data_IF_959399035639
#
_entry.id   IF_959399035639
#
_cell.length_a   1.000
_cell.length_b   1.000
_cell.length_c   1.000
_cell.angle_alpha   90.00
_cell.angle_beta   90.00
_cell.angle_gamma   90.00
#
_symmetry.space_group_name_H-M   'P 1'
#
loop_
_entity.id
_entity.type
_entity.pdbx_description
1 polymer ?
#
# COMPACT_ATOMS: atom_id res chain seq x y z
N UNK A 1 0.86 25.44 -3.17
CA UNK A 1 -0.23 24.97 -2.46
C UNK A 1 0.24 25.78 -0.98
N UNK A 2 -0.57 26.70 -0.83
CA UNK A 2 0.07 27.17 0.82
C UNK A 2 -0.91 26.29 1.95
N UNK A 3 0.14 25.62 2.70
CA UNK A 3 -0.23 24.68 3.60
C UNK A 3 -0.61 25.41 4.75
N UNK A 4 -2.50 25.64 4.63
CA UNK A 4 -3.63 25.82 5.83
C UNK A 4 -3.41 25.88 7.12
N UNK A 5 -3.17 26.84 7.77
CA UNK A 5 -2.65 26.86 9.25
C UNK A 5 -3.71 25.93 9.79
N UNK A 6 -3.21 24.97 10.65
CA UNK A 6 -3.76 23.87 11.52
C UNK A 6 -4.71 24.58 12.57
N UNK A 7 -4.45 25.98 13.09
CA UNK A 7 -5.18 26.51 14.16
C UNK A 7 -6.53 27.37 13.46
N UNK A 8 -5.90 28.19 12.25
CA UNK A 8 -7.25 28.76 11.22
C UNK A 8 -8.20 27.05 10.63
N UNK A 9 -7.70 26.09 10.54
CA UNK A 9 -8.41 24.65 10.31
C UNK A 9 -9.56 24.89 11.12
N UNK A 10 -8.80 24.51 12.51
CA UNK A 10 -9.56 24.21 13.46
C UNK A 10 -10.86 25.07 14.11
N UNK A 11 -10.66 26.33 13.55
CA UNK A 11 -11.57 27.52 14.18
C UNK A 11 -12.67 27.64 13.02
N UNK A 12 -12.49 27.17 11.71
CA UNK A 12 -13.55 27.21 11.01
C UNK A 12 -14.60 25.94 11.32
N UNK A 13 -13.57 24.51 11.71
CA UNK A 13 -14.70 23.74 11.86
C UNK A 13 -15.25 23.90 13.11
N UNK A 14 -15.15 24.35 14.18
CA UNK A 14 -15.60 24.60 15.29
C UNK A 14 -16.90 25.84 14.69
N UNK A 15 -16.26 26.95 14.30
CA UNK A 15 -17.39 27.92 13.71
C UNK A 15 -18.32 27.29 12.23
N UNK A 16 -18.04 26.00 11.63
CA UNK A 16 -19.50 25.41 10.91
C UNK A 16 -20.12 24.67 12.07
N UNK A 17 -19.31 24.16 12.96
CA UNK A 17 -20.14 23.18 13.91
C UNK A 17 -21.47 24.40 14.90
N UNK A 18 -21.08 25.15 15.26
CA UNK A 18 -21.81 26.32 15.68
C UNK A 18 -22.54 26.51 14.62
N UNK A 19 -22.65 27.26 13.41
CA UNK A 19 -23.66 27.30 12.68
C UNK A 19 -24.52 26.30 12.81
N UNK A 20 -24.05 25.55 12.52
CA UNK A 20 -25.17 24.08 12.35
C UNK A 20 -25.84 23.77 13.51
N UNK A 21 -25.05 24.06 14.83
CA UNK A 21 -26.10 23.89 15.80
C UNK A 21 -27.55 25.51 15.60
N UNK A 22 -26.49 26.01 15.77
CA UNK A 22 -28.10 27.66 15.30
C UNK A 22 -28.89 26.98 14.10
N UNK A 23 -28.69 26.30 12.92
CA UNK A 23 -29.10 26.19 12.38
C UNK A 23 -30.67 25.31 12.72
N UNK A 24 -29.63 23.75 13.75
CA UNK A 24 -31.17 23.24 14.30
C UNK A 24 -31.73 23.41 15.19
N UNK A 25 -31.31 25.05 15.93
CA UNK A 25 -32.03 25.59 16.91
C UNK A 25 -33.79 25.91 16.38
N UNK A 26 -32.97 26.67 15.11
CA UNK A 26 -33.97 27.39 14.23
C UNK A 26 -34.88 26.56 13.61
N UNK A 27 -34.76 25.56 13.11
CA UNK A 27 -35.12 24.56 12.50
C UNK A 27 -36.49 24.02 13.42
N UNK A 28 -36.02 23.83 14.56
CA UNK A 28 -36.57 22.44 15.77
C UNK A 28 -37.20 23.67 16.48
N UNK A 29 -37.10 24.97 16.52
CA UNK A 29 -38.18 26.00 16.55
C UNK A 29 -39.20 25.97 16.14
N UNK A 30 -39.24 26.50 14.34
CA UNK A 30 -40.28 26.82 13.16
C UNK A 30 -40.42 25.52 13.19
N UNK A 31 -40.49 24.13 13.70
CA UNK A 31 -41.01 22.90 13.18
C UNK A 31 -42.39 22.75 14.73
N UNK A 32 -41.32 23.45 15.99
CA UNK A 32 -42.39 23.09 17.19
C UNK A 32 -44.02 24.11 16.65
N UNK A 33 -43.33 25.19 16.35
CA UNK A 33 -44.73 26.33 15.67
C UNK A 33 -45.26 25.82 14.82
N UNK A 34 -44.96 24.88 13.78
CA UNK A 34 -45.74 24.39 12.76
C UNK A 34 -46.43 23.19 13.84
N UNK A 35 -46.02 22.52 14.58
CA UNK A 35 -46.87 21.52 15.32
C UNK A 35 -47.69 22.07 16.42
N UNK A 36 -47.31 23.35 16.73
CA UNK A 36 -48.58 23.80 17.88
C UNK A 36 -49.42 24.76 16.92
N UNK A 37 -48.88 25.50 15.89
CA UNK A 37 -50.08 26.17 14.69
C UNK A 37 -51.24 24.67 14.16
N UNK A 38 -50.21 23.61 13.93
CA UNK A 38 -51.33 22.40 13.56
C UNK A 38 -52.56 21.96 14.91
N UNK A 39 -52.14 21.83 15.83
CA UNK A 39 -52.49 21.45 17.15
C UNK A 39 -53.40 22.32 17.62
N UNK A 40 -53.55 24.09 17.07
CA UNK A 40 -54.55 24.95 17.57
C UNK A 40 -55.58 24.74 16.02
N UNK A 41 -55.47 24.41 14.98
CA UNK A 41 -56.16 23.83 13.83
C UNK A 41 -56.95 22.94 14.20
N UNK A 42 -56.42 21.85 15.07
CA UNK A 42 -56.98 20.44 15.18
C UNK A 42 -58.02 21.20 16.47
N UNK A 43 -58.13 21.88 17.55
CA UNK A 43 -58.94 22.60 18.56
C UNK A 43 -59.88 23.27 17.81
N UNK A 44 -59.41 24.38 16.66
CA UNK A 44 -60.51 25.26 15.85
C UNK A 44 -61.48 24.20 15.59
N UNK A 45 -60.86 22.56 14.74
CA UNK A 45 -62.23 21.87 13.91
C UNK A 45 -63.08 21.32 15.37
N UNK A 46 -62.25 20.58 16.03
CA UNK A 46 -63.58 20.26 17.35
C UNK A 46 -64.24 21.66 17.77
N UNK A 47 -63.81 22.65 17.67
CA UNK A 47 -64.89 23.73 18.19
C UNK A 47 -65.82 23.64 16.81
N UNK A 48 -65.55 23.64 16.11
CA UNK A 48 -66.42 23.91 15.22
C UNK A 48 -67.83 22.65 14.44
N UNK A 49 -67.14 21.64 15.73
CA UNK A 49 -67.77 20.34 15.42
C UNK A 49 -68.58 20.51 16.61
N UNK A 50 -68.79 21.28 17.53
CA UNK A 50 -69.86 21.25 18.66
C UNK A 50 -70.83 22.24 18.34
N UNK A 51 -70.37 23.22 17.10
CA UNK A 51 -71.53 23.89 16.94
C UNK A 51 -72.51 23.00 15.48
N UNK A 52 -71.58 22.65 14.81
CA UNK A 52 -72.02 21.71 13.65
C UNK A 52 -73.07 20.26 14.58
N UNK A 53 -72.75 19.53 15.62
CA UNK A 53 -73.33 18.36 16.59
C UNK A 53 -74.82 19.19 16.71
N UNK A 54 -74.81 20.05 16.70
CA UNK A 54 -76.31 20.60 17.34
C UNK A 54 -77.49 20.29 15.83
N UNK A 55 -77.05 20.01 14.78
CA UNK A 55 -77.68 19.34 13.77
C UNK A 55 -77.62 17.65 14.28
N UNK A 56 -78.45 16.73 14.58
CA UNK A 56 -78.37 16.00 14.77
C UNK A 56 -77.83 14.47 13.59
N UNK A 57 -77.74 14.92 11.97
CA UNK A 57 -77.52 14.16 11.19
C UNK A 57 -76.55 13.69 10.80
N UNK A 58 -75.23 14.30 10.93
CA UNK A 58 -73.99 14.24 10.35
C UNK A 58 -72.79 13.59 11.60
N UNK A 59 -72.75 13.44 13.06
CA UNK A 59 -72.12 13.20 14.32
C UNK A 59 -71.06 12.24 14.15
N UNK A 60 -71.86 11.16 13.07
CA UNK A 60 -70.83 9.80 13.34
C UNK A 60 -69.94 10.03 12.17
N UNK A 61 -69.94 10.65 10.96
CA UNK A 61 -69.31 10.93 10.01
C UNK A 61 -67.89 12.23 10.61
N UNK A 62 -68.72 12.82 11.20
CA UNK A 62 -67.37 13.84 11.99
C UNK A 62 -66.52 12.83 13.05
N UNK A 63 -66.81 12.14 13.58
CA UNK A 63 -66.33 11.15 14.34
C UNK A 63 -65.05 10.66 13.76
N UNK A 64 -65.38 9.75 12.59
CA UNK A 64 -64.63 9.18 11.60
C UNK A 64 -63.27 10.15 11.12
N UNK A 65 -63.97 11.26 10.94
CA UNK A 65 -63.17 12.41 10.23
C UNK A 65 -61.93 12.83 11.20
N UNK A 66 -62.47 13.10 12.15
CA UNK A 66 -61.66 13.30 13.65
C UNK A 66 -60.84 12.26 13.96
N UNK A 67 -61.38 10.92 14.17
CA UNK A 67 -60.28 9.52 14.41
C UNK A 67 -59.24 9.73 13.06
N UNK A 68 -59.39 9.62 11.91
CA UNK A 68 -58.79 10.07 10.99
C UNK A 68 -57.70 10.97 11.01
N UNK A 69 -58.15 11.90 11.55
CA UNK A 69 -56.54 13.10 11.47
C UNK A 69 -55.94 13.22 13.27
N UNK A 70 -56.45 12.20 14.27
CA UNK A 70 -56.06 12.12 15.73
C UNK A 70 -54.79 11.00 15.10
N UNK A 71 -55.46 9.99 14.27
CA UNK A 71 -54.34 9.02 13.75
C UNK A 71 -53.46 9.56 12.84
N UNK A 72 -53.63 10.43 11.62
CA UNK A 72 -52.59 10.66 11.16
C UNK A 72 -51.67 11.50 11.32
N UNK A 73 -52.05 12.60 12.20
CA UNK A 73 -51.66 13.42 13.09
C UNK A 73 -50.54 12.76 14.20
N UNK A 74 -50.66 12.02 14.28
CA UNK A 74 -49.97 10.95 15.60
C UNK A 74 -48.74 10.22 14.93
N UNK A 75 -49.29 9.25 13.97
CA UNK A 75 -47.98 8.62 12.42
C UNK A 75 -47.47 9.81 12.41
N UNK A 76 -47.96 10.93 12.23
CA UNK A 76 -46.84 11.98 10.77
C UNK A 76 -45.60 12.32 12.12
N UNK A 77 -46.24 12.59 13.39
CA UNK A 77 -45.06 12.77 14.53
C UNK A 77 -44.44 11.99 15.34
N UNK A 78 -44.72 10.72 14.66
CA UNK A 78 -43.92 9.50 15.25
C UNK A 78 -42.97 9.21 14.21
N UNK A 79 -43.30 9.00 12.47
CA UNK A 79 -42.15 9.14 11.89
C UNK A 79 -41.40 10.35 11.58
N UNK A 80 -41.46 11.75 11.69
CA UNK A 80 -40.90 12.83 11.73
C UNK A 80 -39.71 12.88 12.56
N UNK A 81 -40.49 12.39 14.27
CA UNK A 81 -39.26 11.66 14.81
C UNK A 81 -38.54 10.53 15.16
N UNK A 82 -38.96 9.72 14.49
CA UNK A 82 -37.66 8.33 13.96
C UNK A 82 -36.90 8.90 12.66
N UNK A 83 -37.33 9.74 12.42
CA UNK A 83 -36.51 10.26 11.12
C UNK A 83 -35.37 11.12 11.49
N UNK A 84 -35.72 12.06 12.72
CA UNK A 84 -34.62 13.12 13.43
C UNK A 84 -33.68 11.83 14.16
N UNK A 85 -34.41 10.90 14.69
CA UNK A 85 -33.53 10.04 15.05
C UNK A 85 -32.13 9.48 14.11
N UNK A 86 -32.66 8.97 13.23
CA UNK A 86 -31.40 8.25 11.77
C UNK A 86 -30.89 9.18 11.67
N UNK A 87 -30.96 10.42 11.12
CA UNK A 87 -30.31 11.53 10.62
C UNK A 87 -29.21 12.36 12.33
N UNK A 88 -29.43 11.99 12.91
CA UNK A 88 -28.74 12.43 14.21
C UNK A 88 -27.41 11.18 14.43
N UNK A 89 -28.06 9.96 14.12
CA UNK A 89 -27.11 8.60 14.34
C UNK A 89 -26.29 8.81 13.33
N UNK A 90 -26.70 8.86 11.98
CA UNK A 90 -25.96 9.12 10.52
C UNK A 90 -24.74 10.52 10.71
N UNK A 91 -25.40 11.81 11.62
CA UNK A 91 -24.53 12.83 11.64
C UNK A 91 -22.93 12.12 12.42
N UNK A 92 -23.20 11.43 13.73
CA UNK A 92 -22.58 11.04 14.78
C UNK A 92 -21.52 9.98 13.96
N UNK A 93 -22.33 8.76 13.70
CA UNK A 93 -21.34 7.89 12.68
C UNK A 93 -20.12 8.43 11.71
N UNK A 94 -20.93 9.37 10.52
CA UNK A 94 -20.20 10.45 9.73
C UNK A 94 -18.88 11.21 10.54
N UNK A 95 -19.06 12.17 11.72
CA UNK A 95 -18.28 12.44 12.83
C UNK A 95 -16.94 11.54 12.86
N UNK A 96 -17.16 10.29 13.29
CA UNK A 96 -16.96 9.63 14.16
C UNK A 96 -15.37 8.81 13.18
N UNK A 97 -16.34 8.58 12.02
CA UNK A 97 -15.45 8.23 10.26
C UNK A 97 -14.18 9.02 10.22
N UNK A 98 -14.76 10.28 10.18
CA UNK A 98 -14.18 11.56 9.73
C UNK A 98 -12.88 11.59 10.90
N UNK A 99 -12.94 11.64 11.91
CA UNK A 99 -11.96 11.49 12.95
C UNK A 99 -11.03 10.70 13.13
N UNK A 100 -11.86 9.38 13.16
CA UNK A 100 -10.38 7.64 12.45
C UNK A 100 -9.53 7.99 11.04
N UNK A 101 -10.78 8.70 10.29
CA UNK A 101 -9.37 8.97 9.47
C UNK A 101 -8.78 10.05 9.55
N UNK A 102 -8.41 11.15 10.14
CA UNK A 102 -7.83 11.76 10.54
C UNK A 102 -6.67 11.67 11.50
N UNK A 103 -6.94 10.21 12.13
CA UNK A 103 -6.41 9.83 13.12
C UNK A 103 -4.87 9.40 12.34
N UNK A 104 -6.23 8.01 11.96
CA UNK A 104 -4.65 7.44 10.58
C UNK A 104 -3.79 7.87 9.52
N UNK A 105 -4.25 9.21 9.07
CA UNK A 105 -3.76 9.98 8.40
C UNK A 105 -2.35 10.12 8.84
N UNK A 106 -2.28 10.97 10.25
CA UNK A 106 -1.85 11.53 11.13
C UNK A 106 -0.79 10.52 11.73
N UNK A 107 -1.13 9.25 12.15
CA UNK A 107 -0.10 8.30 12.54
C UNK A 107 0.95 7.83 11.12
N UNK A 108 0.12 7.24 9.85
CA UNK A 108 0.87 7.12 8.97
C UNK A 108 1.58 8.04 8.17
N UNK A 109 1.31 9.23 8.57
CA UNK A 109 1.89 10.57 8.10
C UNK A 109 3.78 10.87 9.10
N UNK A 110 3.73 10.22 10.44
CA UNK A 110 4.39 10.20 11.17
C UNK A 110 5.39 8.94 10.91
N UNK A 111 5.05 8.02 10.58
CA UNK A 111 5.64 7.00 10.43
C UNK A 111 6.49 7.02 8.94
N UNK A 112 5.28 7.63 8.06
CA UNK A 112 6.79 7.68 6.71
C UNK A 112 7.61 9.15 7.26
N UNK A 113 7.27 9.84 7.43
CA UNK A 113 8.14 10.72 7.75
C UNK A 113 9.48 10.02 8.77
N UNK A 114 8.83 9.07 10.07
CA UNK A 114 10.44 8.71 10.74
C UNK A 114 11.24 7.77 9.52
N UNK A 115 10.45 7.02 8.81
CA UNK A 115 11.19 6.28 7.72
C UNK A 115 12.04 7.32 6.43
N UNK A 116 11.52 8.27 5.88
CA UNK A 116 12.13 9.20 5.10
C UNK A 116 13.70 9.65 5.98
N UNK A 117 13.59 9.83 7.51
CA UNK A 117 14.09 10.85 7.76
C UNK A 117 15.55 9.28 8.29
N UNK A 118 15.01 8.34 8.72
CA UNK A 118 16.13 7.40 8.76
C UNK A 118 16.26 6.68 7.43
N UNK A 119 16.36 6.89 6.46
CA UNK A 119 16.33 6.53 4.78
C UNK A 119 17.71 7.79 4.80
N UNK A 120 17.33 9.10 4.84
CA UNK A 120 18.15 10.33 4.57
C UNK A 120 19.14 9.74 5.30
N UNK A 121 19.34 9.82 6.58
CA UNK A 121 20.47 9.28 7.52
C UNK A 121 21.53 8.05 6.93
N UNK A 122 20.99 7.42 7.16
CA UNK A 122 21.77 5.98 5.80
C UNK A 122 21.85 6.66 4.86
N UNK A 123 21.45 7.31 4.11
CA UNK A 123 22.40 7.53 2.97
C UNK A 123 23.30 8.75 2.85
N UNK A 124 23.09 9.60 4.17
CA UNK A 124 24.49 10.91 4.38
C UNK A 124 25.39 10.18 4.95
N UNK A 125 25.42 9.39 5.69
CA UNK A 125 26.12 7.96 6.46
C UNK A 125 27.04 7.32 5.45
N UNK A 126 26.18 6.79 4.52
CA UNK A 126 27.01 6.39 3.21
C UNK A 126 27.82 7.25 2.32
N UNK A 127 27.57 8.32 2.35
CA UNK A 127 27.82 9.60 1.40
C UNK A 127 28.91 10.12 2.02
N UNK A 128 28.98 10.27 3.29
CA UNK A 128 30.10 10.31 4.17
C UNK A 128 31.26 9.69 4.20
N UNK A 129 30.49 8.38 4.18
CA UNK A 129 31.20 7.00 4.79
C UNK A 129 32.18 7.23 3.00
N UNK A 130 31.46 7.23 1.85
CA UNK A 130 32.39 7.51 0.60
C UNK A 130 33.26 9.01 0.67
N UNK A 131 33.11 9.79 0.95
CA UNK A 131 33.94 10.51 1.30
C UNK A 131 35.12 10.54 1.91
N UNK A 132 35.16 9.59 3.34
CA UNK A 132 36.19 9.40 3.87
C UNK A 132 36.79 8.45 3.44
N UNK A 133 35.97 7.02 2.31
CA UNK A 133 37.25 6.83 1.67
C UNK A 133 37.82 7.32 0.53
N UNK A 134 36.74 8.66 0.08
CA UNK A 134 38.02 9.07 -0.73
C UNK A 134 39.28 10.35 -0.87
N UNK A 135 39.08 10.92 0.75
CA UNK A 135 39.69 11.52 1.57
C UNK A 135 41.22 10.68 1.93
N UNK A 136 40.59 9.28 2.50
CA UNK A 136 41.44 8.22 2.76
C UNK A 136 42.33 7.64 1.36
N UNK A 137 41.69 7.82 0.24
CA UNK A 137 42.45 7.74 -0.71
C UNK A 137 43.26 8.73 -1.49
N UNK A 138 43.33 9.76 -0.92
CA UNK A 138 44.31 11.03 -1.20
C UNK A 138 45.21 10.51 -0.39
N UNK A 139 45.67 10.08 0.47
CA UNK A 139 47.14 9.68 0.84
C UNK A 139 46.98 7.86 1.01
N UNK A 140 47.32 7.12 0.03
CA UNK A 140 47.50 6.25 -0.49
C UNK A 140 47.33 4.60 0.89
N UNK A 141 45.49 4.53 0.79
CA UNK A 141 45.54 3.70 1.29
C UNK A 141 45.65 2.43 0.71
N UNK A 142 46.16 1.54 1.78
CA UNK A 142 47.06 0.17 1.36
C UNK A 142 45.55 -0.86 0.82
N UNK A 143 46.03 -0.59 -0.53
CA UNK A 143 45.48 -1.42 -1.26
C UNK A 143 45.34 -3.00 -0.39
N UNK A 144 44.07 -3.70 -0.10
CA UNK A 144 44.27 -4.97 0.40
C UNK A 144 44.84 -5.59 -0.25
N UNK A 145 45.89 -6.26 -0.45
CA UNK A 145 46.15 -7.22 -1.66
C UNK A 145 45.13 -7.85 -1.98
N UNK A 146 44.99 -8.21 -3.76
CA UNK A 146 44.21 -9.25 -3.81
C UNK A 146 45.23 -10.49 -3.75
N UNK A 147 44.44 -11.46 -3.05
CA UNK A 147 44.63 -13.05 -2.38
C UNK A 147 45.06 -13.70 -3.44
N UNK A 148 46.46 -13.63 -3.80
CA UNK A 148 46.85 -14.93 -4.67
C UNK A 148 46.01 -16.28 -4.86
N UNK A 149 44.67 -15.73 -5.38
CA UNK A 149 43.56 -17.13 -5.86
C UNK A 149 44.00 -17.79 -7.22
N UNK A 150 43.56 -18.71 -7.30
CA UNK A 150 43.54 -19.29 -8.90
C UNK A 150 42.44 -19.07 -9.67
N UNK A 151 42.40 -18.54 -10.65
CA UNK A 151 41.29 -18.58 -11.60
C UNK A 151 40.49 -19.26 -11.61
N UNK A 152 39.23 -19.32 -11.33
CA UNK A 152 38.33 -20.59 -11.64
C UNK A 152 38.67 -20.96 -12.67
N UNK A 153 37.82 -22.79 -12.83
CA UNK A 153 38.39 -23.53 -13.67
C UNK A 153 36.93 -23.10 -15.10
N UNK A 154 37.74 -24.02 -16.11
CA UNK A 154 36.76 -22.81 -17.13
C UNK A 154 35.35 -24.02 -17.63
N UNK A 155 33.76 -23.95 -17.13
CA UNK A 155 32.94 -24.67 -17.78
C UNK A 155 32.81 -24.56 -19.15
N UNK A 156 32.30 -25.80 -19.56
CA UNK A 156 31.95 -25.49 -21.39
C UNK A 156 30.71 -26.08 -21.60
N UNK A 157 29.66 -26.63 -20.49
CA UNK A 157 28.37 -26.73 -20.92
C UNK A 157 28.26 -28.29 -21.22
N UNK A 158 28.96 -29.19 -20.61
CA UNK A 158 28.95 -30.75 -21.03
C UNK A 158 28.47 -31.10 -19.76
N UNK A 159 27.60 -32.48 -19.86
CA UNK A 159 26.79 -33.01 -18.89
C UNK A 159 27.48 -33.57 -17.96
N UNK A 160 28.84 -33.61 -18.22
CA UNK A 160 29.94 -34.18 -16.44
C UNK A 160 30.18 -33.45 -16.34
N UNK A 161 30.18 -31.79 -16.46
CA UNK A 161 30.86 -30.69 -16.08
C UNK A 161 29.58 -30.49 -14.51
N UNK A 162 29.94 -29.54 -13.67
CA UNK A 162 29.14 -29.61 -12.11
C UNK A 162 28.81 -27.99 -12.25
N UNK A 163 27.52 -27.72 -12.63
CA UNK A 163 27.36 -26.40 -13.05
C UNK A 163 27.18 -25.76 -11.55
N UNK A 164 26.91 -26.30 -10.30
CA UNK A 164 26.46 -25.50 -8.75
C UNK A 164 27.66 -25.44 -8.37
N UNK A 165 29.17 -26.58 -8.34
CA UNK A 165 30.24 -26.35 -7.95
C UNK A 165 30.85 -25.23 -8.79
N UNK A 166 30.69 -25.16 -10.28
CA UNK A 166 31.46 -24.05 -11.09
C UNK A 166 31.02 -22.98 -10.66
N UNK A 167 29.52 -22.60 -10.13
CA UNK A 167 28.99 -21.07 -9.94
C UNK A 167 28.93 -21.09 -8.28
N UNK A 168 29.79 -21.64 -7.62
CA UNK A 168 30.13 -21.42 -6.44
C UNK A 168 31.67 -21.22 -6.47
N UNK A 169 32.54 -21.60 -7.40
CA UNK A 169 33.94 -21.02 -7.46
C UNK A 169 34.07 -19.88 -7.95
N UNK A 170 32.96 -19.18 -8.63
CA UNK A 170 33.51 -18.20 -9.57
C UNK A 170 32.76 -17.30 -8.66
N UNK A 171 31.29 -17.23 -7.39
CA UNK A 171 31.05 -16.39 -7.07
C UNK A 171 32.29 -15.91 -5.52
N UNK A 172 32.69 -17.40 -5.32
CA UNK A 172 34.26 -17.49 -4.03
C UNK A 172 35.24 -16.16 -4.76
N UNK A 173 35.31 -16.46 -6.38
CA UNK A 173 35.96 -15.57 -6.79
C UNK A 173 35.94 -14.23 -7.00
N UNK A 174 34.61 -13.88 -7.07
CA UNK A 174 34.45 -12.74 -6.89
C UNK A 174 34.54 -11.81 -5.59
N UNK A 175 33.96 -12.58 -4.97
CA UNK A 175 34.01 -11.67 -3.27
C UNK A 175 35.42 -11.71 -3.13
N UNK A 176 36.14 -12.93 -3.04
CA UNK A 176 37.88 -12.54 -2.78
C UNK A 176 38.67 -11.69 -3.13
N UNK A 177 38.32 -10.92 -4.62
CA UNK A 177 39.13 -10.46 -5.25
C UNK A 177 38.45 -9.17 -5.45
N UNK A 178 37.21 -8.70 -4.55
CA UNK A 178 36.65 -7.71 -4.81
C UNK A 178 36.37 -6.95 -6.10
N UNK A 179 35.48 -7.92 -6.96
CA UNK A 179 35.28 -7.64 -8.27
C UNK A 179 34.08 -6.71 -7.91
N UNK A 180 34.30 -5.26 -8.83
CA UNK A 180 32.68 -4.44 -8.69
C UNK A 180 31.61 -5.10 -9.44
N UNK A 181 30.65 -5.07 -8.97
CA UNK A 181 29.11 -5.62 -9.35
C UNK A 181 29.02 -5.65 -11.48
N UNK A 182 29.82 -4.47 -11.42
CA UNK A 182 29.83 -3.97 -13.07
C UNK A 182 30.52 -4.81 -13.53
N UNK A 183 31.56 -5.68 -13.26
CA UNK A 183 32.47 -6.64 -14.18
C UNK A 183 32.59 -8.08 -13.76
N UNK A 184 31.53 -8.61 -12.67
CA UNK A 184 31.23 -9.95 -12.76
C UNK A 184 30.60 -10.95 -13.75
N UNK A 185 29.81 -10.69 -14.36
CA UNK A 185 29.62 -11.17 -15.62
C UNK A 185 30.71 -11.45 -16.43
N UNK A 186 31.86 -10.10 -16.73
CA UNK A 186 32.75 -10.38 -17.70
C UNK A 186 33.88 -11.45 -17.18
N UNK A 187 34.17 -11.57 -15.68
CA UNK A 187 35.06 -12.20 -15.01
C UNK A 187 34.29 -13.45 -15.19
N UNK A 188 32.64 -13.81 -14.82
CA UNK A 188 31.99 -15.70 -15.12
C UNK A 188 32.36 -15.85 -16.45
N UNK A 189 32.01 -14.75 -17.51
CA UNK A 189 32.57 -15.06 -18.94
C UNK A 189 33.72 -15.70 -19.13
N UNK A 190 34.59 -14.73 -18.41
CA UNK A 190 36.32 -15.67 -18.67
C UNK A 190 36.62 -16.95 -18.29
N UNK A 191 35.41 -17.40 -17.29
CA UNK A 191 35.59 -18.80 -16.96
C UNK A 191 34.66 -19.83 -17.40
N UNK A 192 34.31 -19.20 -19.09
CA UNK A 192 33.32 -20.29 -19.87
C UNK A 192 34.64 -20.57 -20.66
N UNK A 193 34.06 -21.65 -21.57
CA UNK A 193 34.57 -22.13 -23.02
C UNK A 193 33.80 -23.13 -23.28
N UNK A 194 33.69 -23.33 -25.23
CA UNK A 194 33.09 -24.62 -25.77
C UNK A 194 31.54 -23.52 -25.91
N UNK A 195 30.36 -24.52 -25.96
CA UNK A 195 29.24 -24.34 -25.81
C UNK A 195 28.91 -23.13 -25.08
N UNK A 196 29.04 -22.77 -23.95
CA UNK A 196 28.62 -22.02 -23.15
C UNK A 196 29.08 -20.77 -22.94
N UNK A 197 30.45 -20.35 -23.78
CA UNK A 197 30.52 -19.21 -24.42
C UNK A 197 29.99 -18.46 -25.52
N UNK A 198 29.56 -19.75 -26.67
CA UNK A 198 28.64 -19.08 -27.80
C UNK A 198 27.39 -18.50 -26.59
N UNK A 199 26.68 -19.36 -26.23
CA UNK A 199 25.48 -19.20 -25.51
C UNK A 199 25.77 -17.43 -25.12
N UNK A 200 26.73 -17.44 -23.98
CA UNK A 200 26.71 -16.09 -23.51
C UNK A 200 27.00 -15.02 -24.53
N UNK A 201 27.88 -15.05 -25.92
CA UNK A 201 28.15 -13.93 -26.52
C UNK A 201 26.51 -14.09 -27.39
N UNK A 202 25.32 -15.25 -27.49
CA UNK A 202 23.99 -15.01 -27.98
C UNK A 202 23.31 -13.97 -27.07
N UNK A 203 23.53 -14.33 -25.43
CA UNK A 203 23.26 -13.25 -24.62
C UNK A 203 23.42 -11.85 -24.46
N UNK A 204 24.71 -11.51 -24.94
CA UNK A 204 25.12 -10.20 -24.80
C UNK A 204 24.58 -9.48 -25.93
N UNK A 205 23.69 -10.40 -27.84
CA UNK A 205 23.71 -9.99 -28.33
C UNK A 205 22.03 -9.38 -28.36
N UNK A 206 21.42 -10.57 -27.76
CA UNK A 206 20.23 -10.53 -27.23
C UNK A 206 19.54 -9.19 -26.14
N UNK A 207 20.57 -8.58 -25.51
CA UNK A 207 20.81 -7.86 -24.86
C UNK A 207 20.90 -6.28 -25.28
N UNK A 208 21.12 -6.33 -26.49
CA UNK A 208 21.63 -5.02 -27.34
C UNK A 208 22.90 -4.74 -27.19
N UNK A 209 24.06 -5.66 -26.42
CA UNK A 209 25.83 -5.40 -26.31
C UNK A 209 26.63 -5.52 -27.47
N UNK A 210 25.74 -5.94 -28.37
CA UNK A 210 26.58 -6.22 -29.87
C UNK A 210 28.27 -7.09 -28.98
N UNK A 211 27.94 -8.09 -28.78
CA UNK A 211 28.99 -9.21 -28.20
C UNK A 211 30.02 -8.38 -27.29
N UNK A 212 29.61 -7.12 -26.48
CA UNK A 212 30.43 -6.99 -25.58
C UNK A 212 30.15 -7.04 -24.21
N UNK A 213 30.67 -8.26 -23.16
CA UNK A 213 30.51 -8.82 -22.21
C UNK A 213 31.03 -7.51 -20.88
N UNK A 214 31.53 -6.43 -21.06
CA UNK A 214 31.36 -5.67 -19.77
C UNK A 214 30.56 -4.79 -20.69
N UNK A 215 29.80 -4.42 -21.54
CA UNK A 215 28.51 -3.73 -21.60
C UNK A 215 27.70 -4.54 -21.13
N UNK A 216 27.54 -5.48 -21.60
CA UNK A 216 26.73 -6.76 -20.80
C UNK A 216 26.14 -6.93 -19.28
N UNK A 217 27.84 -7.07 -18.56
CA UNK A 217 27.73 -6.82 -17.45
C UNK A 217 26.98 -5.58 -16.74
N UNK A 218 27.06 -4.56 -17.53
CA UNK A 218 26.26 -3.68 -16.64
C UNK A 218 25.03 -3.62 -16.79
N UNK A 219 24.32 -4.29 -17.42
CA UNK A 219 23.23 -4.16 -17.94
C UNK A 219 22.20 -5.89 -17.13
N UNK A 220 23.13 -6.92 -16.97
CA UNK A 220 22.93 -7.99 -16.91
C UNK A 220 23.30 -8.20 -15.47
N UNK A 221 22.68 -8.39 -14.02
CA UNK A 221 23.37 -8.85 -13.04
C UNK A 221 23.76 -10.07 -12.95
N UNK A 222 25.11 -10.39 -12.13
CA UNK A 222 25.77 -11.71 -12.04
C UNK A 222 24.80 -13.40 -11.70
N UNK A 223 23.75 -13.14 -10.74
CA UNK A 223 22.56 -13.77 -10.72
C UNK A 223 21.58 -14.08 -11.79
N UNK A 224 21.51 -13.49 -12.53
CA UNK A 224 20.72 -13.36 -13.76
C UNK A 224 21.18 -14.28 -14.76
N UNK A 225 22.68 -13.62 -14.84
CA UNK A 225 23.51 -14.51 -15.64
C UNK A 225 23.46 -16.02 -15.27
N UNK A 226 23.69 -16.40 -14.58
CA UNK A 226 23.90 -17.67 -13.69
C UNK A 226 22.50 -18.62 -14.08
N UNK A 227 21.70 -17.47 -14.12
CA UNK A 227 19.62 -18.30 -14.15
C UNK A 227 19.91 -18.74 -15.68
N UNK A 228 20.25 -17.94 -16.63
CA UNK A 228 19.88 -18.22 -17.97
C UNK A 228 21.55 -19.11 -18.08
N UNK A 229 22.52 -19.41 -17.81
CA UNK A 229 23.43 -20.60 -18.04
C UNK A 229 22.40 -22.11 -17.32
N UNK A 230 22.06 -21.61 -16.66
CA UNK A 230 21.50 -22.85 -15.71
C UNK A 230 20.51 -23.61 -16.36
N UNK A 231 19.19 -22.77 -17.56
CA UNK A 231 18.67 -22.87 -17.93
C UNK A 231 18.69 -23.45 -19.22
N UNK A 232 20.03 -23.22 -19.90
CA UNK A 232 20.44 -23.85 -21.31
C UNK A 232 21.49 -25.03 -20.61
N UNK A 233 22.18 -25.34 -19.04
CA UNK A 233 23.36 -26.49 -19.43
C UNK A 233 22.54 -27.24 -18.24
N UNK A 234 21.97 -26.61 -16.98
CA UNK A 234 21.61 -28.00 -16.19
C UNK A 234 20.47 -29.04 -16.52
N UNK A 235 21.75 -30.06 -16.04
CA UNK A 235 20.63 -31.50 -16.42
C UNK A 235 19.47 -31.43 -14.83
N UNK A 236 18.22 -31.65 -15.34
CA UNK A 236 17.24 -31.73 -14.36
C UNK A 236 16.83 -33.02 -14.01
N UNK A 237 17.91 -34.32 -14.53
CA UNK A 237 17.66 -35.52 -14.37
C UNK A 237 18.62 -35.63 -13.22
N UNK A 238 19.55 -34.80 -12.95
CA UNK A 238 20.76 -35.29 -12.07
C UNK A 238 20.42 -35.35 -10.47
N UNK A 239 19.06 -34.73 -10.09
CA UNK A 239 18.76 -34.57 -8.59
C UNK A 239 18.27 -35.78 -8.18
N UNK A 240 17.47 -36.24 -9.48
CA UNK A 240 16.53 -38.14 -9.44
C UNK A 240 17.79 -39.24 -9.28
N UNK A 241 18.82 -38.76 -10.12
CA UNK A 241 19.74 -39.79 -10.25
C UNK A 241 20.59 -40.06 -8.38
N UNK A 242 20.89 -38.57 -7.95
CA UNK A 242 21.24 -38.99 -6.84
C UNK A 242 21.00 -39.33 -5.70
N UNK A 243 19.42 -38.91 -5.96
CA UNK A 243 18.52 -39.09 -4.78
C UNK A 243 18.68 -41.25 -5.14
N UNK A 244 18.17 -41.56 -6.16
CA UNK A 244 18.08 -42.54 -6.30
C UNK A 244 19.58 -43.64 -6.01
N UNK A 245 20.48 -42.91 -6.06
CA UNK A 245 21.79 -43.33 -5.56
C UNK A 245 22.00 -43.77 -4.31
N UNK A 246 21.37 -42.59 -3.76
CA UNK A 246 21.30 -42.97 -2.02
C UNK A 246 20.38 -43.94 -1.32
N UNK A 247 19.23 -44.08 -2.33
CA UNK A 247 18.27 -45.03 -1.62
C UNK A 247 19.20 -46.73 -1.97
N UNK A 248 19.71 -46.93 -2.94
CA UNK A 248 20.31 -47.93 -3.59
C UNK A 248 21.92 -48.58 -2.29
N UNK A 249 22.46 -47.37 -1.37
CA UNK A 249 23.22 -47.52 -0.55
C UNK A 249 22.27 -48.12 0.90
N UNK A 250 21.37 -48.09 0.87
CA UNK A 250 20.61 -48.67 2.47
C UNK A 250 19.85 -49.93 1.84
N UNK A 251 19.88 -50.54 0.63
CA UNK A 251 18.85 -52.10 0.41
C UNK A 251 19.91 -53.07 0.78
N UNK A 252 21.76 -52.89 0.72
CA UNK A 252 22.55 -54.03 1.19
C UNK A 252 22.93 -54.10 2.34
#
# INVERSE_FOLDING_TARGET
MAMEDPMERREREEEQKLEWKLRMKREKKKRREEVNGLTAEVAKVKGCRQEVEAQANDKAKWDKVLGYLEVLSAAWMEERQASWSQEVALSAMRSGFRDFARDMVTHVGEEVRKLRDNVGKFCEGAIEGAKAITAVEGEARPRKEPVKLKFPDAYGGKKEEDFDNWVASVNSYVYLQHILTEEQVLVAFQALKDEAVSFARSLACAAGCENNMVACSKVTPLPQFFKLLRERFADPTRGVRASDKLQTIHSR
#
